data_IF_547077496499
#
_entry.id   IF_547077496499
#
_cell.length_a   1.000
_cell.length_b   1.000
_cell.length_c   1.000
_cell.angle_alpha   90.00
_cell.angle_beta   90.00
_cell.angle_gamma   90.00
#
_symmetry.space_group_name_H-M   'P 1'
#
loop_
_entity.id
_entity.type
_entity.pdbx_description
1 polymer ?
#
# COMPACT_ATOMS: atom_id res chain seq x y z
N UNK A 1 14.19 -16.75 -4.99
CA UNK A 1 13.38 -15.17 -5.18
C UNK A 1 11.68 -15.54 -4.56
N UNK A 2 11.32 -14.94 -4.04
CA UNK A 2 10.01 -15.28 -3.50
C UNK A 2 8.99 -14.40 -4.89
N UNK A 3 7.67 -15.62 -4.91
CA UNK A 3 6.98 -15.12 -5.89
C UNK A 3 5.87 -14.62 -5.28
N UNK A 4 5.30 -13.24 -6.06
CA UNK A 4 4.31 -12.86 -5.41
C UNK A 4 3.06 -13.68 -4.79
N UNK A 5 2.56 -12.67 -4.00
CA UNK A 5 1.17 -13.57 -4.27
C UNK A 5 0.30 -12.24 -2.95
N UNK A 6 -1.05 -12.92 -3.31
CA UNK A 6 -1.87 -11.59 -2.75
C UNK A 6 -3.53 -12.65 -2.38
N UNK A 7 -3.75 -12.28 -1.31
CA UNK A 7 -4.80 -12.72 -0.52
C UNK A 7 -5.51 -11.73 -0.03
N UNK A 8 -7.38 -12.19 -0.19
CA UNK A 8 -8.63 -11.28 0.71
C UNK A 8 -8.77 -12.00 1.58
N UNK A 9 -8.85 -11.35 2.69
CA UNK A 9 -10.04 -11.37 4.07
C UNK A 9 -10.42 -10.13 4.50
N UNK A 10 -12.01 -10.71 5.09
CA UNK A 10 -12.79 -9.13 5.72
C UNK A 10 -14.23 -9.29 4.69
N UNK A 11 -14.80 -8.56 5.26
CA UNK A 11 -16.17 -7.92 4.46
C UNK A 11 -16.10 -6.81 3.31
N UNK A 12 -16.70 -7.10 2.54
CA UNK A 12 -16.64 -6.03 1.24
C UNK A 12 -16.61 -4.53 1.64
N UNK A 13 -17.25 -4.02 3.23
CA UNK A 13 -17.18 -2.98 3.41
C UNK A 13 -15.74 -2.72 4.44
N UNK A 14 -14.95 -3.83 4.57
CA UNK A 14 -13.90 -3.66 5.39
C UNK A 14 -13.04 -4.49 4.90
N UNK A 15 -12.11 -4.74 3.87
CA UNK A 15 -11.10 -5.69 3.26
C UNK A 15 -10.02 -5.44 3.95
N UNK A 16 -8.91 -6.64 3.86
CA UNK A 16 -7.98 -6.57 3.98
C UNK A 16 -7.67 -7.11 3.17
N UNK A 17 -6.08 -7.18 2.19
CA UNK A 17 -5.48 -7.99 1.00
C UNK A 17 -4.22 -8.19 1.99
N UNK A 18 -4.03 -9.18 2.09
CA UNK A 18 -2.36 -10.08 2.82
C UNK A 18 -1.98 -9.90 1.30
N UNK A 19 -0.63 -8.95 1.24
CA UNK A 19 0.33 -9.00 0.70
C UNK A 19 1.84 -10.16 0.86
N UNK A 20 2.29 -10.89 0.21
CA UNK A 20 3.12 -11.97 0.66
C UNK A 20 4.53 -11.93 -0.47
N UNK A 21 5.89 -12.03 -0.43
CA UNK A 21 6.70 -12.20 -0.93
C UNK A 21 7.43 -11.23 -1.66
N UNK A 22 7.91 -10.89 -2.82
CA UNK A 22 8.58 -9.79 -3.46
C UNK A 22 7.35 -8.69 -3.89
N UNK A 23 7.76 -7.47 -3.53
CA UNK A 23 6.91 -6.67 -4.03
C UNK A 23 7.66 -5.61 -4.97
N UNK A 24 8.22 -6.21 -5.97
CA UNK A 24 9.55 -5.31 -6.97
C UNK A 24 8.62 -5.03 -8.57
N UNK A 25 9.34 -4.01 -9.17
CA UNK A 25 8.83 -3.82 -10.88
C UNK A 25 8.46 -5.42 -11.54
N UNK A 26 8.86 -6.38 -10.79
CA UNK A 26 9.43 -7.86 -11.81
C UNK A 26 8.04 -8.05 -11.68
N UNK A 27 6.61 -7.83 -10.48
CA UNK A 27 5.73 -8.12 -10.21
C UNK A 27 4.49 -6.92 -10.23
N UNK A 28 5.02 -6.04 -10.90
CA UNK A 28 4.03 -4.90 -10.95
C UNK A 28 3.05 -5.18 -11.45
N UNK A 29 2.67 -5.77 -12.75
CA UNK A 29 1.10 -6.21 -13.25
C UNK A 29 0.29 -7.04 -12.13
N UNK A 30 1.02 -7.73 -11.77
CA UNK A 30 0.39 -8.50 -10.34
C UNK A 30 -0.08 -7.85 -8.98
N UNK A 31 1.03 -6.62 -8.44
CA UNK A 31 0.76 -6.00 -7.58
C UNK A 31 -0.22 -5.33 -7.99
N UNK A 32 -0.46 -4.47 -9.07
CA UNK A 32 -1.30 -3.64 -9.55
C UNK A 32 -2.94 -3.98 -9.79
N UNK A 33 -2.72 -5.49 -9.87
CA UNK A 33 -3.84 -5.83 -10.34
C UNK A 33 -4.17 -6.33 -9.07
N UNK A 34 -3.93 -7.29 -7.80
CA UNK A 34 -4.61 -7.40 -6.93
C UNK A 34 -4.91 -6.44 -6.03
N UNK A 35 -4.12 -5.11 -6.02
CA UNK A 35 -4.30 -4.08 -5.22
C UNK A 35 -5.71 -3.22 -6.14
N UNK A 36 -5.90 -3.34 -7.29
CA UNK A 36 -7.24 -2.52 -8.17
C UNK A 36 -8.57 -3.57 -7.91
N UNK A 37 -8.36 -5.17 -7.97
CA UNK A 37 -9.28 -5.49 -7.43
C UNK A 37 -10.08 -5.82 -5.74
N UNK A 38 -8.94 -5.07 -5.25
CA UNK A 38 -9.21 -5.41 -3.69
C UNK A 38 -9.68 -3.86 -3.74
N UNK A 39 -9.37 -2.77 -4.01
CA UNK A 39 -9.77 -1.48 -4.01
C UNK A 39 -11.28 -1.25 -4.93
N UNK A 40 -11.56 -1.94 -5.85
CA UNK A 40 -12.82 -1.94 -6.50
C UNK A 40 -14.15 -2.69 -5.56
N UNK A 41 -13.98 -4.07 -4.90
CA UNK A 41 -14.28 -4.56 -4.01
C UNK A 41 -15.06 -3.93 -2.61
N UNK A 42 -14.05 -2.79 -2.09
CA UNK A 42 -14.06 -2.15 -0.71
C UNK A 42 -14.01 -0.51 -0.79
N UNK A 43 -15.15 -0.52 0.03
CA UNK A 43 -14.69 0.95 0.46
C UNK A 43 -13.73 1.49 1.41
N UNK A 44 -13.21 0.58 2.24
CA UNK A 44 -12.03 0.39 3.57
C UNK A 44 -11.34 -0.75 2.92
N UNK A 45 -10.03 -0.21 2.58
CA UNK A 45 -8.98 -1.40 2.24
C UNK A 45 -7.81 -1.00 3.08
N UNK A 46 -7.74 -2.02 3.95
CA UNK A 46 -6.63 -2.31 4.40
C UNK A 46 -5.02 -3.38 3.27
N UNK A 47 -3.95 -2.97 3.34
CA UNK A 47 -3.16 -3.57 2.66
C UNK A 47 -1.95 -4.02 4.03
N UNK A 48 -2.07 -5.23 3.94
CA UNK A 48 -1.54 -5.85 5.05
C UNK A 48 0.16 -6.39 4.21
N UNK A 49 1.19 -5.71 4.53
CA UNK A 49 2.44 -6.16 3.95
C UNK A 49 3.93 -6.95 5.15
N UNK A 50 2.76 -7.52 5.90
CA UNK A 50 4.08 -8.45 7.67
C UNK A 50 4.92 -9.49 6.59
N UNK A 51 4.34 -10.13 5.16
CA UNK A 51 4.55 -11.33 4.97
C UNK A 51 5.23 -10.71 3.38
N UNK A 52 5.46 -9.45 3.29
CA UNK A 52 6.44 -9.24 2.18
C UNK A 52 7.77 -8.93 2.40
N UNK A 53 8.85 -9.86 1.74
CA UNK A 53 10.15 -10.04 1.99
C UNK A 53 10.92 -8.88 1.56
N UNK A 54 10.50 -8.24 0.01
CA UNK A 54 10.98 -6.66 -0.03
C UNK A 54 10.12 -6.19 -1.20
N UNK A 55 10.33 -4.94 -0.91
CA UNK A 55 9.82 -3.74 -2.06
C UNK A 55 10.63 -2.87 -2.70
N UNK A 56 10.35 -2.21 -3.65
CA UNK A 56 11.19 -0.95 -4.51
C UNK A 56 10.24 -0.03 -4.72
N UNK A 57 10.78 0.71 -5.48
CA UNK A 57 10.28 2.18 -5.87
C UNK A 57 8.96 1.32 -6.56
N UNK A 58 8.96 0.58 -7.78
CA UNK A 58 7.90 0.19 -8.20
C UNK A 58 6.78 -0.06 -7.37
N UNK A 59 6.89 -0.64 -6.25
CA UNK A 59 6.00 -1.17 -5.21
C UNK A 59 5.28 -0.40 -4.19
N UNK A 60 6.19 0.60 -4.48
CA UNK A 60 6.02 2.25 -3.17
C UNK A 60 5.04 3.24 -4.26
N UNK A 61 5.46 3.28 -5.44
CA UNK A 61 4.67 3.82 -6.17
C UNK A 61 3.12 3.47 -6.54
N UNK A 62 3.01 1.91 -6.37
CA UNK A 62 1.43 1.29 -6.42
C UNK A 62 0.76 1.26 -5.01
N UNK A 63 1.79 1.49 -4.33
CA UNK A 63 0.99 2.23 -2.67
C UNK A 63 0.19 3.42 -2.39
N UNK A 64 0.90 4.10 -3.30
CA UNK A 64 0.85 5.51 -3.59
C UNK A 64 -0.33 5.70 -4.18
N UNK A 65 -0.32 5.32 -5.70
CA UNK A 65 -1.42 5.43 -6.66
C UNK A 65 -2.68 4.99 -6.21
N UNK A 66 -2.74 3.48 -5.10
CA UNK A 66 -3.51 3.34 -4.39
C UNK A 66 -4.45 4.83 -3.34
N UNK A 67 -3.55 4.90 -2.25
CA UNK A 67 -3.95 5.99 -1.91
C UNK A 67 -4.34 6.64 -2.33
N UNK A 68 -3.80 7.83 -3.33
CA UNK A 68 -4.28 9.00 -4.19
C UNK A 68 -5.45 8.37 -4.80
N UNK A 69 -6.18 7.18 -5.28
CA UNK A 69 -7.19 6.90 -5.85
C UNK A 69 -8.53 6.93 -4.66
N UNK A 70 -8.01 6.30 -3.35
CA UNK A 70 -8.72 6.38 -2.43
C UNK A 70 -9.06 7.70 -1.79
N UNK A 71 -8.63 8.60 -1.71
CA UNK A 71 -8.64 9.85 -1.76
C UNK A 71 -9.47 11.12 -2.65
N UNK A 72 -9.34 10.50 -3.95
CA UNK A 72 -10.03 11.02 -4.96
C UNK A 72 -11.50 10.33 -5.00
N UNK A 73 -11.60 9.39 -4.45
CA UNK A 73 -12.95 7.97 -4.50
C UNK A 73 -13.53 8.12 -3.41
N UNK A 74 -12.97 9.09 -2.23
CA UNK A 74 -13.74 9.42 -0.93
C UNK A 74 -13.57 7.95 0.19
N UNK A 75 -12.66 6.97 -0.64
CA UNK A 75 -12.97 5.82 0.31
C UNK A 75 -11.42 5.89 1.31
N UNK A 76 -11.54 4.61 1.97
CA UNK A 76 -10.13 4.21 3.39
C UNK A 76 -9.26 3.32 2.42
N UNK A 77 -7.70 4.19 2.72
CA UNK A 77 -6.82 3.03 2.39
C UNK A 77 -5.53 3.15 3.81
N UNK A 78 -5.77 2.49 3.83
CA UNK A 78 -4.70 2.37 5.27
C UNK A 78 -3.47 1.14 4.30
N UNK A 79 -2.14 0.90 5.27
CA UNK A 79 -1.35 0.21 5.07
C UNK A 79 -0.76 -0.42 6.61
N UNK A 80 -0.29 -1.88 6.66
CA UNK A 80 0.41 -2.19 7.96
C UNK A 80 1.38 -2.92 7.55
N UNK A 81 2.88 -2.72 8.44
CA UNK A 81 3.70 -3.35 7.93
C UNK A 81 5.06 -2.80 7.29
N UNK A 82 5.01 -0.81 7.42
CA UNK A 82 5.54 -0.18 6.74
C UNK A 82 6.46 0.32 7.96
N UNK A 83 6.02 -0.11 9.04
CA UNK A 83 7.54 0.75 10.20
C UNK A 83 8.70 -0.34 9.89
N UNK A 84 9.09 -1.31 9.77
CA UNK A 84 9.79 -2.46 9.42
C UNK A 84 10.55 -1.86 9.08
N UNK A 85 11.88 -1.87 9.62
CA UNK A 85 13.45 -1.25 9.53
C UNK A 85 14.37 -1.17 7.94
N UNK A 86 13.77 -2.62 7.31
CA UNK A 86 14.21 -2.49 6.01
C UNK A 86 13.06 -1.86 5.06
N UNK A 87 11.79 -1.44 5.20
CA UNK A 87 11.36 -0.71 4.40
C UNK A 87 11.20 0.75 4.57
N UNK A 88 11.26 1.05 6.05
CA UNK A 88 12.22 2.48 6.50
C UNK A 88 12.86 2.92 5.60
N UNK A 89 14.48 2.29 5.39
CA UNK A 89 15.29 2.75 4.58
C UNK A 89 14.99 2.66 3.16
N UNK A 90 14.11 1.93 2.32
CA UNK A 90 13.35 2.12 0.80
C UNK A 90 12.48 3.01 0.75
N UNK A 91 11.40 3.41 1.80
CA UNK A 91 10.76 4.96 1.77
C UNK A 91 11.71 5.66 1.78
N UNK A 92 12.72 6.10 2.41
CA UNK A 92 13.68 6.95 2.75
C UNK A 92 14.32 7.36 1.55
N UNK A 93 15.01 6.12 1.23
CA UNK A 93 15.96 6.46 -0.37
C UNK A 93 15.09 6.39 -1.24
N UNK A 94 14.00 6.16 -1.34
CA UNK A 94 13.34 6.75 -2.38
C UNK A 94 12.37 7.58 -2.78
N UNK A 95 12.77 8.73 -1.64
CA UNK A 95 11.87 10.03 -1.23
C UNK A 95 10.54 9.94 -1.04
N UNK A 96 9.82 9.11 -0.18
CA UNK A 96 8.65 8.72 0.04
C UNK A 96 8.62 9.18 1.52
N UNK A 97 9.87 9.00 2.14
CA UNK A 97 9.19 9.94 3.41
C UNK A 97 9.06 10.89 3.24
N UNK A 98 8.41 11.87 4.43
CA UNK A 98 7.54 13.06 4.33
C UNK A 98 7.28 13.49 5.69
N UNK A 99 7.38 14.96 5.02
CA UNK A 99 6.67 15.57 7.02
C UNK A 99 5.23 16.37 6.93
N UNK A 100 4.98 16.76 5.17
CA UNK A 100 3.88 16.73 4.92
C UNK A 100 3.17 15.86 3.87
N UNK A 101 2.03 15.13 3.89
CA UNK A 101 1.61 14.22 3.38
C UNK A 101 1.26 14.48 1.37
N UNK A 102 1.18 13.83 1.09
CA UNK A 102 1.07 14.53 -0.14
C UNK A 102 -0.52 15.10 -0.88
N UNK A 103 -0.52 15.81 -2.31
CA UNK A 103 -1.08 17.11 -2.10
C UNK A 103 -2.65 16.68 -1.89
N UNK A 104 -3.43 14.77 -1.75
CA UNK A 104 -4.44 14.90 -1.52
C UNK A 104 -4.66 14.63 -0.41
N UNK A 105 -3.59 15.16 0.79
CA UNK A 105 -3.73 15.06 2.19
C UNK A 105 -5.19 15.55 2.85
N UNK A 106 -6.50 15.40 2.44
CA UNK A 106 -7.29 16.46 3.05
C UNK A 106 -7.73 16.10 4.43
N UNK A 107 -6.85 15.11 4.94
CA UNK A 107 -7.74 14.47 6.09
C UNK A 107 -6.40 14.09 7.14
N UNK A 108 -5.15 14.16 6.37
CA UNK A 108 -3.89 13.83 7.17
C UNK A 108 -3.92 12.51 7.16
N UNK A 109 -4.75 11.37 5.91
CA UNK A 109 -4.46 9.89 5.75
C UNK A 109 -2.78 9.23 4.77
N UNK A 110 -2.36 10.25 4.44
CA UNK A 110 -1.09 10.16 3.92
C UNK A 110 -0.23 8.90 4.85
N UNK A 111 -0.56 7.94 3.93
CA UNK A 111 0.49 6.96 4.44
C UNK A 111 1.83 6.89 4.25
N UNK A 112 2.81 7.61 4.18
CA UNK A 112 3.83 8.24 4.08
C UNK A 112 4.19 9.12 4.79
N UNK A 113 3.20 9.77 5.83
CA UNK A 113 3.52 11.06 6.92
C UNK A 113 2.71 10.20 8.39
N UNK A 114 1.99 9.18 8.63
CA UNK A 114 1.37 8.32 9.33
C UNK A 114 0.21 8.04 9.35
N UNK A 115 -0.13 7.13 8.32
CA UNK A 115 -1.56 7.88 7.80
C UNK A 115 -2.67 6.47 8.26
N UNK A 116 -1.72 5.79 9.82
CA UNK A 116 -2.66 5.09 10.64
C UNK A 116 -2.34 5.51 11.89
N UNK A 117 -3.32 6.57 12.26
CA UNK A 117 -3.32 6.49 14.12
C UNK A 117 -4.57 6.05 14.56
#
# INVERSE_FOLDING_TARGET
MDEFAANNTGAPDDLVVHLSGSMTIHYAVEIKDALLTAFNDSSKLTCNLTQVSDIDLAGLQLLCATHKSSCASGRKFEVVGLERDDFVKVVECAGFSRHIGCMQNEANRCIWVGGAQ
#
